data_IF_316184187365
#
_entry.id   IF_316184187365
#
_cell.length_a   1.000
_cell.length_b   1.000
_cell.length_c   1.000
_cell.angle_alpha   90.00
_cell.angle_beta   90.00
_cell.angle_gamma   90.00
#
_symmetry.space_group_name_H-M   'P 1'
#
loop_
_entity.id
_entity.type
_entity.pdbx_description
1 polymer ?
#
# COMPACT_ATOMS: atom_id res chain seq x y z
N UNK A 1 8.58 -5.00 -7.76
CA UNK A 1 7.55 -6.07 -7.45
C UNK A 1 6.19 -5.42 -7.51
N UNK A 2 5.35 -6.31 -8.74
CA UNK A 2 4.23 -5.50 -9.60
C UNK A 2 3.05 -5.99 -8.41
N UNK A 3 2.14 -4.65 -8.06
CA UNK A 3 1.03 -4.96 -7.39
C UNK A 3 0.23 -5.15 -8.55
N UNK A 4 -1.01 -5.38 -8.07
CA UNK A 4 -2.42 -5.50 -9.38
C UNK A 4 -3.78 -5.89 -8.20
N UNK A 5 -4.93 -5.46 -8.69
CA UNK A 5 -6.05 -5.82 -7.88
C UNK A 5 -6.45 -6.79 -7.55
N UNK A 6 -5.91 -7.47 -6.18
CA UNK A 6 -6.74 -8.64 -5.71
C UNK A 6 -7.96 -9.17 -5.84
N UNK A 7 -8.01 -10.51 -6.58
CA UNK A 7 -9.53 -11.38 -7.48
C UNK A 7 -10.07 -11.60 -5.65
N UNK A 8 -9.24 -12.39 -4.80
CA UNK A 8 -10.06 -12.18 -3.30
C UNK A 8 -9.13 -12.61 -2.46
N UNK A 9 -9.77 -11.66 -0.85
CA UNK A 9 -9.39 -11.77 -0.06
C UNK A 9 -8.81 -12.90 0.54
N UNK A 10 -9.05 -13.96 0.40
CA UNK A 10 -8.79 -15.66 0.95
C UNK A 10 -7.13 -15.71 0.95
N UNK A 11 -7.03 -15.72 -0.67
CA UNK A 11 -5.93 -16.25 -0.88
C UNK A 11 -5.23 -15.29 -1.94
N UNK A 12 -5.54 -14.47 -2.44
CA UNK A 12 -5.15 -13.29 -3.54
C UNK A 12 -4.89 -12.00 -2.85
N UNK A 13 -5.05 -11.97 -1.81
CA UNK A 13 -4.65 -10.06 -0.62
C UNK A 13 -3.54 -10.72 -0.59
N UNK A 14 -2.63 -10.08 -0.76
CA UNK A 14 -1.07 -9.72 -0.33
C UNK A 14 -1.31 -9.30 1.51
N UNK A 15 -2.20 -7.84 1.65
CA UNK A 15 -2.74 -7.70 3.38
C UNK A 15 -3.16 -8.65 4.46
N UNK A 16 -4.07 -9.58 3.56
CA UNK A 16 -4.85 -10.59 4.27
C UNK A 16 -4.23 -11.51 4.53
N UNK A 17 -2.83 -12.00 3.88
CA UNK A 17 -2.16 -13.32 4.27
C UNK A 17 -0.82 -13.54 4.98
N UNK A 18 -0.39 -11.81 4.97
CA UNK A 18 1.02 -11.73 5.61
C UNK A 18 0.44 -11.05 6.40
N UNK A 19 1.21 -11.82 7.90
CA UNK A 19 1.02 -11.01 9.09
C UNK A 19 2.35 -10.01 8.81
N UNK A 20 2.01 -8.40 8.44
CA UNK A 20 2.70 -7.21 8.54
C UNK A 20 2.55 -6.65 10.11
N UNK A 21 1.90 -6.87 10.91
CA UNK A 21 1.97 -6.35 12.15
C UNK A 21 3.42 -7.24 13.01
N UNK A 22 3.64 -5.47 13.37
CA UNK A 22 5.29 -5.92 14.43
C UNK A 22 6.21 -6.10 13.46
N UNK A 23 6.48 -6.01 12.54
CA UNK A 23 7.59 -6.12 11.38
C UNK A 23 8.53 -4.74 11.85
N UNK A 24 9.97 -5.00 12.55
CA UNK A 24 10.45 -4.09 13.01
C UNK A 24 11.41 -3.87 11.72
N UNK A 25 11.86 -2.22 11.63
CA UNK A 25 12.95 -1.96 11.05
C UNK A 25 13.76 -2.83 10.35
N UNK A 26 14.55 -3.63 11.28
CA UNK A 26 15.62 -4.27 11.43
C UNK A 26 15.32 -5.93 10.94
N UNK A 27 14.08 -6.15 10.95
CA UNK A 27 13.73 -7.69 10.54
C UNK A 27 13.16 -7.33 9.79
N UNK A 28 12.63 -6.45 8.17
CA UNK A 28 12.42 -6.56 7.27
C UNK A 28 12.96 -7.20 6.18
N UNK A 29 14.16 -7.66 6.50
CA UNK A 29 15.06 -8.16 5.35
C UNK A 29 14.42 -9.89 5.56
N UNK A 30 14.19 -10.30 6.48
CA UNK A 30 13.27 -11.53 7.00
C UNK A 30 11.81 -11.60 6.54
N UNK A 31 11.11 -10.50 6.15
CA UNK A 31 10.09 -10.56 5.68
C UNK A 31 9.97 -11.69 4.73
N UNK A 32 9.35 -12.46 4.52
CA UNK A 32 9.16 -13.28 3.04
C UNK A 32 7.30 -12.88 2.21
N UNK A 33 7.68 -12.33 1.50
CA UNK A 33 6.91 -11.52 0.00
C UNK A 33 6.28 -13.11 -0.32
N UNK A 34 5.21 -13.24 -0.18
CA UNK A 34 4.53 -14.42 -1.03
C UNK A 34 4.69 -14.24 -2.49
N UNK A 35 4.39 -15.16 -3.26
CA UNK A 35 4.38 -15.12 -4.64
C UNK A 35 2.93 -14.92 -5.07
N UNK A 36 2.13 -13.91 -5.19
CA UNK A 36 0.74 -13.96 -5.62
C UNK A 36 0.50 -13.32 -6.85
N UNK A 37 -1.00 -13.45 -7.18
CA UNK A 37 -1.35 -12.64 -8.63
C UNK A 37 -1.18 -11.48 -8.43
N UNK A 38 -1.88 -10.46 -7.30
CA UNK A 38 -2.02 -9.36 -6.72
C UNK A 38 -0.90 -8.94 -6.35
N UNK A 39 0.21 -9.48 -5.70
CA UNK A 39 1.56 -8.86 -5.20
C UNK A 39 3.02 -9.43 -5.75
N UNK A 40 3.15 -9.93 -7.16
CA UNK A 40 4.07 -10.52 -7.92
C UNK A 40 5.18 -10.20 -7.85
N UNK A 41 6.51 -10.96 -6.80
CA UNK A 41 7.97 -10.61 -7.03
C UNK A 41 8.45 -10.22 -8.43
N UNK A 42 9.43 -9.11 -7.77
CA UNK A 42 10.26 -8.71 -9.35
C UNK A 42 11.18 -10.03 -9.72
N UNK A 43 11.60 -10.40 -10.73
CA UNK A 43 12.39 -11.33 -11.21
C UNK A 43 13.04 -11.12 -11.38
N UNK A 44 13.95 -12.39 -10.18
CA UNK A 44 15.95 -11.79 -10.24
C UNK A 44 16.45 -11.28 -11.51
N UNK A 45 17.36 -10.36 -11.62
CA UNK A 45 18.08 -10.04 -12.24
C UNK A 45 18.68 -11.15 -12.97
N UNK A 46 18.90 -11.57 -14.34
CA UNK A 46 19.94 -12.56 -14.89
C UNK A 46 21.11 -11.81 -15.22
N UNK A 47 22.77 -12.48 -14.84
CA UNK A 47 24.21 -12.39 -15.37
C UNK A 47 24.28 -12.05 -17.05
N UNK A 48 23.19 -12.26 -17.87
CA UNK A 48 23.69 -12.49 -18.95
C UNK A 48 22.87 -11.75 -19.95
N UNK A 49 21.82 -10.81 -18.94
CA UNK A 49 21.10 -9.44 -19.24
C UNK A 49 21.92 -8.31 -18.82
N UNK A 50 22.12 -7.26 -19.79
CA UNK A 50 22.86 -6.20 -19.35
C UNK A 50 21.80 -5.10 -18.52
N UNK A 51 22.22 -4.76 -17.71
CA UNK A 51 21.73 -3.80 -16.69
C UNK A 51 22.04 -2.47 -17.59
N UNK A 52 20.61 -1.86 -17.56
CA UNK A 52 20.34 -0.43 -18.29
C UNK A 52 21.19 0.34 -17.46
N UNK A 53 22.29 0.94 -18.12
CA UNK A 53 23.18 2.28 -17.25
C UNK A 53 22.23 3.21 -17.73
N UNK A 54 21.68 3.71 -16.70
CA UNK A 54 21.19 5.85 -16.82
C UNK A 54 22.02 6.41 -17.08
N UNK A 55 21.93 7.30 -18.59
CA UNK A 55 22.84 8.34 -18.74
C UNK A 55 22.59 9.45 -18.90
N UNK A 56 21.06 9.81 -19.37
CA UNK A 56 20.70 11.20 -19.04
C UNK A 56 19.38 11.17 -18.69
N UNK A 57 18.53 12.43 -18.23
CA UNK A 57 16.99 12.80 -18.00
C UNK A 57 17.08 13.03 -19.27
N UNK A 58 16.07 12.69 -20.66
CA UNK A 58 15.15 12.99 -21.60
C UNK A 58 14.10 14.42 -20.50
N UNK A 59 14.35 15.48 -20.41
CA UNK A 59 13.72 16.44 -19.74
C UNK A 59 12.10 16.48 -21.15
N UNK A 60 11.28 15.92 -20.27
CA UNK A 60 9.94 16.61 -21.01
C UNK A 60 9.47 17.75 -20.08
N UNK A 61 10.02 18.92 -21.17
CA UNK A 61 9.47 20.00 -20.61
C UNK A 61 8.10 20.21 -20.56
N UNK A 62 7.18 20.49 -20.00
CA UNK A 62 6.02 20.94 -19.97
C UNK A 62 5.49 21.73 -20.06
N UNK A 63 5.57 22.29 -21.75
CA UNK A 63 5.45 23.70 -21.86
C UNK A 63 4.07 24.05 -22.27
N UNK A 64 3.40 23.92 -21.28
CA UNK A 64 1.59 24.69 -21.20
C UNK A 64 1.26 24.45 -19.80
N UNK A 65 1.20 26.01 -19.51
CA UNK A 65 0.38 26.34 -18.36
C UNK A 65 -1.15 25.67 -18.50
N UNK A 66 -1.80 24.56 -18.27
CA UNK A 66 -2.91 24.99 -18.66
C UNK A 66 -3.61 24.88 -16.77
N UNK A 67 -4.03 26.24 -16.83
CA UNK A 67 -4.44 26.74 -15.75
C UNK A 67 -5.88 25.76 -15.35
N UNK A 68 -5.86 24.64 -14.55
CA UNK A 68 -7.21 23.80 -13.88
C UNK A 68 -7.91 25.00 -12.77
N UNK A 69 -9.26 25.81 -13.18
CA UNK A 69 -10.09 25.54 -12.37
C UNK A 69 -10.49 24.77 -11.25
N UNK A 70 -10.23 25.39 -9.77
CA UNK A 70 -10.56 24.29 -9.05
C UNK A 70 -12.43 25.02 -8.47
N UNK A 71 -12.95 24.46 -9.37
CA UNK A 71 -14.37 24.36 -8.90
C UNK A 71 -14.69 23.24 -7.57
N UNK A 72 -14.40 23.63 -7.09
CA UNK A 72 -14.65 22.69 -5.90
C UNK A 72 -16.31 22.21 -5.42
N UNK A 73 -16.76 21.71 -6.24
CA UNK A 73 -18.47 21.50 -5.84
C UNK A 73 -18.42 20.48 -4.69
N UNK A 74 -18.68 21.25 -3.76
CA UNK A 74 -18.88 20.70 -2.46
C UNK A 74 -20.04 19.32 -2.42
N UNK A 75 -19.97 18.71 -3.21
CA UNK A 75 -21.05 17.37 -2.61
C UNK A 75 -20.74 16.41 -1.56
N UNK A 76 -21.16 17.00 -0.31
CA UNK A 76 -21.38 15.86 0.69
C UNK A 76 -21.42 14.29 0.58
N UNK A 77 -20.46 13.86 0.48
CA UNK A 77 -20.37 12.57 0.53
C UNK A 77 -20.83 11.96 1.86
N UNK A 78 -21.67 12.18 2.42
CA UNK A 78 -21.89 11.32 3.68
C UNK A 78 -22.02 9.68 3.54
N UNK A 79 -20.90 9.30 3.77
CA UNK A 79 -20.54 7.97 4.16
C UNK A 79 -20.83 7.56 6.24
N UNK A 80 -22.54 7.50 6.01
CA UNK A 80 -22.62 6.81 7.55
C UNK A 80 -22.41 5.38 7.84
N UNK A 81 -20.65 5.28 8.31
CA UNK A 81 -20.21 4.26 8.80
C UNK A 81 -20.04 4.07 10.33
N UNK A 82 -20.86 3.81 11.05
CA UNK A 82 -21.25 3.89 12.44
C UNK A 82 -20.54 2.63 13.52
N UNK A 83 -19.27 2.92 12.56
CA UNK A 83 -18.35 2.40 13.88
C UNK A 83 -18.71 2.66 15.19
N UNK A 84 -19.20 2.56 15.84
CA UNK A 84 -19.27 2.97 17.66
C UNK A 84 -17.83 2.39 17.94
N UNK A 85 -16.88 3.24 17.68
CA UNK A 85 -15.75 3.80 18.77
C UNK A 85 -16.43 3.85 20.09
N UNK A 86 -16.38 3.23 20.96
CA UNK A 86 -16.77 3.15 21.93
C UNK A 86 -15.80 4.11 23.29
N UNK A 87 -15.59 4.83 24.07
CA UNK A 87 -14.65 5.98 24.13
C UNK A 87 -13.93 4.85 25.35
N UNK A 88 -12.13 5.11 24.76
CA UNK A 88 -11.41 4.27 26.11
C UNK A 88 -11.60 4.39 27.50
N UNK A 89 -12.26 5.60 27.96
CA UNK A 89 -12.47 5.24 29.35
C UNK A 89 -13.19 4.21 29.84
N UNK A 90 -13.83 3.52 29.54
CA UNK A 90 -14.09 2.28 30.24
C UNK A 90 -13.87 1.00 30.35
N UNK A 91 -12.57 0.78 29.83
CA UNK A 91 -11.08 -0.28 30.11
C UNK A 91 -10.40 -0.15 31.46
N UNK A 92 -10.60 0.65 32.30
CA UNK A 92 -10.08 0.56 34.09
C UNK A 92 -10.87 0.08 34.85
N UNK A 93 -11.91 -0.95 34.84
CA UNK A 93 -12.53 -1.92 35.36
C UNK A 93 -12.56 -3.51 35.31
N UNK A 94 -11.61 -3.81 35.35
CA UNK A 94 -11.40 -5.75 35.23
C UNK A 94 -9.91 -5.46 36.15
N UNK A 95 -9.46 -5.18 37.12
CA UNK A 95 -8.66 -5.65 38.07
C UNK A 95 -9.23 -6.04 39.47
N UNK A 96 -8.56 -7.21 39.67
CA UNK A 96 -9.27 -7.74 41.03
C UNK A 96 -10.39 -8.85 40.67
N UNK A 97 -10.47 -10.10 40.81
CA UNK A 97 -9.49 -10.52 42.31
C UNK A 97 -9.31 -12.54 41.73
#
# INVERSE_FOLDING_TARGET
MIWRESKNHFNDCYFCMVNVMGCKKSDRHLQNYPNLESAIRPVPHCSDLPVAIFTEFLGLYDDEDGAYSEEVNDHDCEYDVDFKVLPRSLLSLTKRN
#
